data_IF_696080724755
#
_entry.id   IF_696080724755
#
_cell.length_a   1.000
_cell.length_b   1.000
_cell.length_c   1.000
_cell.angle_alpha   90.00
_cell.angle_beta   90.00
_cell.angle_gamma   90.00
#
_symmetry.space_group_name_H-M   'P 1'
#
loop_
_entity.id
_entity.type
_entity.pdbx_description
1 polymer ?
#
# COMPACT_ATOMS: atom_id res chain seq x y z
N UNK A 1 -13.42 9.17 -9.94
CA UNK A 1 -13.53 7.65 -9.38
C UNK A 1 -14.34 8.04 -7.94
N UNK A 2 -15.67 6.83 -7.98
CA UNK A 2 -16.16 7.46 -6.83
C UNK A 2 -15.78 7.40 -5.27
N UNK A 3 -15.48 8.53 -4.41
CA UNK A 3 -15.08 8.93 -3.10
C UNK A 3 -15.37 7.32 -2.37
N UNK A 4 -16.43 6.55 -2.00
CA UNK A 4 -16.56 5.12 -1.63
C UNK A 4 -15.97 4.12 -1.69
N UNK A 5 -15.62 4.27 -3.43
CA UNK A 5 -14.44 2.88 -4.20
C UNK A 5 -12.84 3.40 -3.41
N UNK A 6 -12.44 4.73 -3.04
CA UNK A 6 -11.48 5.26 -2.76
C UNK A 6 -11.31 4.92 -1.65
N UNK A 7 -12.05 5.20 -0.55
CA UNK A 7 -12.76 4.67 0.96
C UNK A 7 -12.09 3.04 0.95
N UNK A 8 -12.70 2.58 0.10
CA UNK A 8 -13.05 1.09 0.11
C UNK A 8 -11.75 0.25 -0.04
N UNK A 9 -11.16 0.56 -1.41
CA UNK A 9 -9.44 0.72 -1.41
C UNK A 9 -8.75 0.85 -0.81
N UNK A 10 -8.77 1.79 0.04
CA UNK A 10 -7.67 2.24 1.63
C UNK A 10 -8.01 1.19 2.53
N UNK A 11 -9.23 0.56 3.07
CA UNK A 11 -9.51 0.09 3.83
C UNK A 11 -9.29 -1.57 3.64
N UNK A 12 -9.21 -2.28 1.99
CA UNK A 12 -8.74 -3.51 1.83
C UNK A 12 -7.34 -3.55 2.19
N UNK A 13 -6.65 -2.13 1.26
CA UNK A 13 -5.01 -2.30 1.26
C UNK A 13 -4.69 -2.03 2.78
N UNK A 14 -5.39 -1.69 3.75
CA UNK A 14 -4.70 -1.42 5.53
C UNK A 14 -5.40 -2.70 5.78
N UNK A 15 -5.84 -3.46 5.83
CA UNK A 15 -5.93 -4.67 6.14
C UNK A 15 -5.45 -5.54 5.35
N UNK A 16 -4.76 -5.55 4.22
CA UNK A 16 -3.66 -6.54 3.57
C UNK A 16 -2.32 -6.31 3.98
N UNK A 17 -2.13 -4.56 4.55
CA UNK A 17 -1.05 -4.20 4.91
C UNK A 17 -0.71 -4.79 6.63
N UNK A 18 -1.67 -5.23 7.58
CA UNK A 18 -1.91 -5.89 8.53
C UNK A 18 -1.29 -6.87 8.22
N UNK A 19 -2.10 -8.13 7.41
CA UNK A 19 -1.66 -9.14 6.82
C UNK A 19 -0.09 -9.91 6.47
N UNK A 20 0.54 -8.78 5.97
CA UNK A 20 1.55 -8.89 5.49
C UNK A 20 2.42 -8.82 6.63
N UNK A 21 2.30 -7.68 7.80
CA UNK A 21 2.94 -7.19 8.56
C UNK A 21 3.27 -8.73 9.71
N UNK A 22 2.08 -9.02 9.98
CA UNK A 22 1.90 -10.00 10.75
C UNK A 22 2.69 -11.36 10.28
N UNK A 23 2.19 -11.76 8.78
CA UNK A 23 3.24 -12.74 7.80
C UNK A 23 4.57 -12.65 8.33
N UNK A 24 5.26 -11.70 7.79
CA UNK A 24 6.40 -10.98 8.39
C UNK A 24 7.36 -11.39 9.74
N UNK A 25 6.63 -11.24 10.75
CA UNK A 25 6.79 -11.00 11.99
C UNK A 25 6.62 -12.01 12.80
N UNK A 26 5.47 -13.04 12.22
CA UNK A 26 5.00 -14.57 12.74
C UNK A 26 4.63 -15.46 11.45
N UNK A 27 5.53 -15.78 10.51
CA UNK A 27 5.35 -16.33 9.57
C UNK A 27 4.43 -17.65 9.93
N UNK A 28 4.57 -18.64 11.34
CA UNK A 28 4.05 -19.91 11.57
C UNK A 28 2.67 -19.65 11.95
N UNK A 29 2.10 -18.57 12.15
CA UNK A 29 0.67 -18.12 12.46
C UNK A 29 -0.34 -18.04 11.56
N UNK A 30 0.14 -17.61 10.42
CA UNK A 30 -0.64 -17.57 9.28
C UNK A 30 -0.25 -18.67 8.30
N UNK A 31 -1.31 -19.10 7.72
CA UNK A 31 -1.18 -19.96 6.50
C UNK A 31 -0.79 -19.26 5.90
N UNK A 32 -0.06 -19.75 4.82
CA UNK A 32 0.37 -19.38 2.95
C UNK A 32 1.39 -17.64 4.04
N UNK A 33 1.77 -17.57 4.68
CA UNK A 33 3.01 -16.36 5.18
C UNK A 33 3.49 -16.17 4.15
N UNK A 34 4.54 -17.09 3.28
CA UNK A 34 5.07 -17.00 2.33
C UNK A 34 4.97 -15.79 1.02
N UNK A 35 3.44 -16.49 0.69
CA UNK A 35 2.68 -15.81 -0.28
C UNK A 35 2.26 -14.43 0.20
N UNK A 36 1.76 -14.17 0.92
CA UNK A 36 1.77 -12.65 1.73
C UNK A 36 2.64 -11.97 1.74
N UNK A 37 4.43 -12.31 1.72
CA UNK A 37 5.55 -12.19 2.10
C UNK A 37 5.55 -11.05 0.55
N UNK A 38 5.64 -12.01 -0.34
CA UNK A 38 5.68 -11.90 -1.75
C UNK A 38 4.77 -10.62 -2.12
N UNK A 39 3.21 -11.24 -1.77
CA UNK A 39 2.47 -10.03 -2.26
C UNK A 39 3.21 -8.51 -1.33
N UNK A 40 3.32 -8.75 -0.21
CA UNK A 40 4.06 -7.00 0.69
C UNK A 40 4.99 -6.52 -0.48
N UNK A 41 6.06 -7.92 -0.70
CA UNK A 41 6.90 -7.33 -1.64
C UNK A 41 7.00 -6.25 -2.64
N UNK A 42 5.90 -7.02 -3.41
CA UNK A 42 5.68 -6.78 -4.84
C UNK A 42 4.62 -5.47 -4.30
N UNK A 43 3.74 -5.30 -3.94
CA UNK A 43 3.10 -4.09 -3.46
C UNK A 43 3.91 -2.92 -3.00
N UNK A 44 4.74 -3.45 -1.89
CA UNK A 44 6.27 -2.38 -1.60
C UNK A 44 6.76 -2.04 -3.42
N UNK A 45 7.49 -2.57 -4.36
CA UNK A 45 8.03 -2.19 -5.17
C UNK A 45 7.22 -1.19 -5.80
N UNK A 46 5.75 -1.85 -6.12
CA UNK A 46 4.98 -1.40 -6.89
C UNK A 46 4.57 0.11 -6.64
N UNK A 47 4.30 0.49 -5.53
CA UNK A 47 4.34 2.09 -4.58
C UNK A 47 5.81 2.70 -4.98
N UNK A 48 6.71 2.28 -4.32
CA UNK A 48 8.30 2.78 -4.60
C UNK A 48 8.26 3.39 -5.99
N UNK A 49 7.66 2.02 -7.08
CA UNK A 49 7.36 2.74 -8.64
C UNK A 49 6.89 3.92 -9.14
N UNK A 50 5.03 4.20 -8.54
CA UNK A 50 4.76 4.89 -8.07
C UNK A 50 4.81 6.57 -7.45
N UNK A 51 5.83 6.18 -6.28
CA UNK A 51 6.71 7.65 -5.80
C UNK A 51 7.63 7.97 -6.84
N UNK A 52 8.64 7.22 -7.52
CA UNK A 52 9.38 7.73 -8.57
C UNK A 52 8.66 8.44 -9.62
N UNK A 53 7.59 8.16 -10.24
CA UNK A 53 6.92 8.33 -11.44
C UNK A 53 6.59 9.41 -11.07
N UNK A 54 5.13 9.19 -9.97
CA UNK A 54 4.78 10.52 -9.51
C UNK A 54 5.16 11.40 -8.54
N UNK A 55 6.62 11.67 -8.31
CA UNK A 55 6.97 12.48 -7.45
C UNK A 55 7.17 14.02 -7.28
N UNK A 56 6.65 14.14 -8.75
CA UNK A 56 6.03 15.61 -8.90
C UNK A 56 4.96 15.97 -8.52
N UNK A 57 3.99 15.68 -7.82
CA UNK A 57 2.67 15.48 -7.23
C UNK A 57 2.80 15.46 -5.97
N UNK A 58 3.54 15.43 -5.14
CA UNK A 58 4.28 15.09 -3.94
C UNK A 58 4.88 16.16 -3.09
N UNK A 59 4.07 17.11 -2.21
CA UNK A 59 4.66 18.08 -1.71
C UNK A 59 5.01 17.84 -0.36
N UNK A 60 4.80 17.13 0.05
CA UNK A 60 5.86 16.49 1.56
C UNK A 60 5.84 15.38 1.73
N UNK A 61 6.90 14.63 3.00
CA UNK A 61 6.62 13.57 3.24
C UNK A 61 5.27 12.71 3.65
N UNK A 62 4.44 13.29 4.14
CA UNK A 62 3.18 12.80 4.16
C UNK A 62 2.62 12.55 3.03
N UNK A 63 2.86 12.81 1.90
CA UNK A 63 2.63 12.71 0.63
C UNK A 63 3.17 10.82 -0.10
N UNK A 64 4.30 11.15 0.34
CA UNK A 64 5.30 9.94 0.36
C UNK A 64 5.17 8.70 1.16
N UNK A 65 4.47 9.04 2.50
CA UNK A 65 3.92 7.84 3.26
C UNK A 65 2.89 7.26 2.70
N UNK A 66 1.45 7.88 2.37
CA UNK A 66 0.22 7.86 2.37
C UNK A 66 0.63 7.34 1.09
N UNK A 67 1.60 7.71 0.06
CA UNK A 67 1.34 6.56 -1.86
C UNK A 67 2.39 5.33 -1.11
N UNK A 68 2.94 4.94 -0.14
CA UNK A 68 3.43 3.91 -0.01
C UNK A 68 2.76 3.15 0.66
N UNK A 69 1.58 3.57 0.96
CA UNK A 69 1.00 2.90 2.10
C UNK A 69 -0.22 2.42 1.12
N UNK A 70 -0.87 3.08 0.50
CA UNK A 70 -2.04 3.43 -0.26
C UNK A 70 -2.04 3.33 -1.91
N UNK A 71 -0.70 3.71 -2.50
CA UNK A 71 -0.35 3.60 -3.70
C UNK A 71 -1.22 4.89 -4.63
N UNK A 72 -1.67 4.51 -6.08
CA UNK A 72 -2.58 5.48 -6.74
C UNK A 72 -3.71 5.53 -6.09
N UNK A 73 -4.07 5.18 -4.77
CA UNK A 73 -5.29 5.34 -4.14
C UNK A 73 -5.39 6.38 -3.54
N UNK A 74 -3.76 6.97 -2.91
CA UNK A 74 -3.87 7.98 -2.12
C UNK A 74 -3.23 9.17 -3.35
N UNK A 75 -2.44 9.19 -4.40
CA UNK A 75 -2.77 9.71 -5.28
C UNK A 75 -3.95 10.53 -5.97
N UNK A 76 -4.95 9.73 -6.07
CA UNK A 76 -6.50 10.12 -6.84
C UNK A 76 -7.22 10.79 -5.70
N UNK A 77 -6.33 10.73 -4.11
CA UNK A 77 -6.84 11.31 -3.32
C UNK A 77 -6.79 12.84 -2.84
N UNK A 78 -5.33 13.17 -3.58
CA UNK A 78 -4.54 14.57 -3.55
C UNK A 78 -4.78 15.27 -4.58
N UNK A 79 -5.41 14.49 -5.85
CA UNK A 79 -5.64 15.00 -7.20
C UNK A 79 -7.53 15.16 -7.42
#
# INVERSE_FOLDING_TARGET
MNSQVILIGKLVTSVMWVLIVVAVIQPAVIPFATILQWVGGILLVAHCIEIVVYRRLMRGVGDYLGVLLFGVLQLKSIR
#
